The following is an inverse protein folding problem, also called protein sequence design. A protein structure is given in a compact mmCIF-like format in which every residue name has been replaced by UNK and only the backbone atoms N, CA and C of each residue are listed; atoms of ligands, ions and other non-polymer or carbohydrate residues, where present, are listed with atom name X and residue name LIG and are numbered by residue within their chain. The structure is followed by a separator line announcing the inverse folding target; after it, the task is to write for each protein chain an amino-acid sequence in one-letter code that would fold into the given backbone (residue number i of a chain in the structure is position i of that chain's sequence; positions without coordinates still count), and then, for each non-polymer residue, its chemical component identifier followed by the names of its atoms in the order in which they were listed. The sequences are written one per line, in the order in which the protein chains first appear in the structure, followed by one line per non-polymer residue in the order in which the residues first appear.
data_IF_544484084050
#
_entry.id   IF_544484084050
#
_cell.length_a   1.000
_cell.length_b   1.000
_cell.length_c   1.000
_cell.angle_alpha   90.00
_cell.angle_beta   90.00
_cell.angle_gamma   90.00
#
_symmetry.space_group_name_H-M   'P 1'
#
loop_
_entity.id
_entity.type
_entity.pdbx_description
1 polymer ?
#
# COMPACT_ATOMS: atom_id res chain seq x y z
N UNK A 1 -26.01 -136.45 27.52
CA UNK A 1 -25.12 -136.05 26.60
C UNK A 1 -25.83 -135.30 25.39
N UNK A 2 -26.66 -135.28 25.53
CA UNK A 2 -27.79 -134.79 24.17
C UNK A 2 -28.15 -133.71 24.46
N UNK A 3 -28.43 -133.07 25.77
CA UNK A 3 -29.20 -131.89 25.49
C UNK A 3 -27.79 -130.46 25.38
N UNK A 4 -27.02 -130.56 25.92
CA UNK A 4 -25.94 -129.29 25.26
C UNK A 4 -25.39 -129.82 23.87
N UNK A 5 -25.73 -130.53 23.08
CA UNK A 5 -25.37 -130.62 21.72
C UNK A 5 -26.33 -129.84 21.27
N UNK A 6 -27.94 -130.27 21.81
CA UNK A 6 -29.01 -129.67 20.91
C UNK A 6 -29.07 -127.92 21.24
N UNK A 7 -28.58 -127.72 22.71
CA UNK A 7 -28.32 -126.21 22.94
C UNK A 7 -27.32 -125.51 21.96
N UNK A 8 -26.15 -126.15 21.65
CA UNK A 8 -25.28 -125.84 20.64
C UNK A 8 -25.75 -125.59 19.21
N UNK A 9 -26.23 -126.34 18.71
CA UNK A 9 -27.39 -126.82 17.69
C UNK A 9 -28.14 -125.75 17.31
N UNK A 10 -29.21 -125.06 18.44
CA UNK A 10 -29.90 -123.99 18.57
C UNK A 10 -29.26 -122.88 18.27
N UNK A 11 -27.34 -122.77 19.19
CA UNK A 11 -27.47 -121.66 19.11
C UNK A 11 -26.95 -121.53 17.88
N UNK A 12 -25.72 -122.58 16.96
CA UNK A 12 -25.77 -122.20 15.64
C UNK A 12 -26.72 -121.60 14.46
N UNK A 13 -28.18 -122.22 14.96
CA UNK A 13 -29.10 -121.81 14.17
C UNK A 13 -29.36 -120.69 14.38
N UNK A 14 -30.03 -119.91 15.42
CA UNK A 14 -29.73 -117.98 15.63
C UNK A 14 -28.53 -117.65 15.26
N UNK A 15 -27.55 -118.16 15.43
CA UNK A 15 -26.52 -117.28 14.64
C UNK A 15 -26.29 -117.29 12.86
N UNK A 16 -26.59 -118.59 12.55
CA UNK A 16 -26.66 -118.12 10.83
C UNK A 16 -28.28 -117.60 10.85
N UNK A 17 -29.71 -117.53 11.37
CA UNK A 17 -31.08 -116.42 11.17
C UNK A 17 -30.14 -115.13 11.66
N UNK A 18 -29.19 -114.75 12.42
CA UNK A 18 -28.99 -113.63 12.84
C UNK A 18 -28.06 -113.06 11.47
N UNK A 19 -27.22 -113.76 10.78
CA UNK A 19 -26.35 -113.08 9.60
C UNK A 19 -27.19 -112.88 8.72
N UNK A 20 -28.32 -114.45 8.04
CA UNK A 20 -29.46 -113.83 7.24
C UNK A 20 -30.11 -112.71 7.50
N UNK A 21 -30.76 -112.20 9.30
CA UNK A 21 -31.23 -110.86 8.99
C UNK A 21 -30.56 -109.82 8.79
N UNK A 22 -29.04 -109.57 9.15
CA UNK A 22 -28.39 -108.90 9.12
C UNK A 22 -27.97 -108.63 7.36
N UNK A 23 -27.18 -109.80 6.43
CA UNK A 23 -27.50 -109.73 5.49
C UNK A 23 -28.62 -109.07 4.94
N UNK A 24 -29.65 -109.14 4.69
CA UNK A 24 -31.24 -109.09 4.06
C UNK A 24 -31.57 -107.29 4.84
N UNK A 25 -30.82 -107.16 5.82
CA UNK A 25 -31.21 -105.59 5.84
C UNK A 25 -30.16 -104.88 5.37
N UNK A 26 -28.98 -105.46 5.75
CA UNK A 26 -27.56 -104.90 4.63
C UNK A 26 -27.82 -104.63 2.94
N UNK A 27 -28.79 -105.27 2.17
CA UNK A 27 -29.50 -105.29 1.06
C UNK A 27 -30.47 -104.55 0.42
N UNK A 28 -30.88 -104.49 2.09
CA UNK A 28 -32.78 -103.58 1.86
C UNK A 28 -32.30 -101.99 1.71
N UNK A 29 -30.95 -101.49 2.85
CA UNK A 29 -29.89 -100.45 2.50
C UNK A 29 -29.04 -100.20 1.86
N UNK A 30 -28.56 -100.73 1.56
CA UNK A 30 -27.26 -100.67 0.65
C UNK A 30 -27.43 -99.36 -0.19
N UNK A 31 -27.83 -98.84 -0.78
CA UNK A 31 -28.51 -98.13 -2.05
C UNK A 31 -28.55 -96.89 -1.55
N UNK A 32 -29.30 -96.83 -0.60
CA UNK A 32 -29.58 -95.36 0.35
C UNK A 32 -28.44 -94.94 0.97
N UNK A 33 -27.62 -95.94 1.93
CA UNK A 33 -26.13 -95.72 2.18
C UNK A 33 -25.13 -95.08 1.09
N UNK A 34 -25.02 -95.53 0.16
CA UNK A 34 -24.34 -95.39 -0.95
C UNK A 34 -24.51 -93.63 -1.70
N UNK A 35 -26.10 -93.94 -1.46
CA UNK A 35 -26.91 -92.56 -2.15
C UNK A 35 -26.38 -91.62 -1.07
N UNK A 36 -26.47 -91.46 0.26
CA UNK A 36 -26.40 -90.53 1.38
C UNK A 36 -24.79 -90.10 1.38
N UNK A 37 -23.95 -91.21 0.90
CA UNK A 37 -22.22 -91.27 1.20
C UNK A 37 -22.13 -90.20 0.02
N UNK A 38 -22.39 -90.56 -1.16
CA UNK A 38 -22.31 -89.74 -2.52
C UNK A 38 -22.90 -88.07 -2.57
N UNK A 39 -23.85 -88.12 -1.56
CA UNK A 39 -24.28 -86.41 -1.06
C UNK A 39 -23.49 -85.93 -0.57
N UNK A 40 -23.01 -86.58 0.46
CA UNK A 40 -21.42 -85.84 1.31
C UNK A 40 -20.72 -85.83 0.86
N UNK A 41 -20.28 -86.32 -0.74
CA UNK A 41 -18.96 -86.26 -1.54
C UNK A 41 -19.38 -85.00 -2.21
N UNK A 42 -20.22 -84.95 -2.66
CA UNK A 42 -20.81 -83.83 -3.28
C UNK A 42 -20.95 -82.26 -2.37
N UNK A 43 -21.47 -82.35 -1.20
CA UNK A 43 -21.65 -81.26 -0.29
C UNK A 43 -19.67 -80.68 -0.19
N UNK A 44 -18.66 -81.93 0.37
CA UNK A 44 -17.63 -81.43 0.54
C UNK A 44 -17.05 -81.22 -0.79
N UNK A 45 -16.74 -81.48 -1.85
CA UNK A 45 -16.52 -80.83 -3.37
C UNK A 45 -17.12 -79.30 -3.30
N UNK A 46 -18.60 -79.25 -3.09
CA UNK A 46 -19.04 -77.67 -3.31
C UNK A 46 -18.66 -76.90 -1.99
N UNK A 47 -18.30 -77.34 -1.13
CA UNK A 47 -17.61 -76.85 -0.01
C UNK A 47 -16.37 -75.91 -0.37
N UNK A 48 -15.24 -76.77 -0.70
CA UNK A 48 -13.87 -76.92 -1.17
C UNK A 48 -13.83 -75.79 -2.25
N UNK A 49 -14.88 -75.91 -3.36
CA UNK A 49 -15.14 -74.97 -4.14
C UNK A 49 -15.79 -73.51 -4.02
N UNK A 50 -16.29 -73.32 -2.55
CA UNK A 50 -16.57 -71.80 -1.94
C UNK A 50 -15.78 -71.36 -1.57
N UNK A 51 -15.26 -72.55 -0.46
CA UNK A 51 -14.03 -72.11 -0.01
C UNK A 51 -12.66 -71.16 -0.82
N UNK A 52 -12.39 -71.73 -1.98
CA UNK A 52 -11.64 -71.25 -3.22
C UNK A 52 -12.01 -69.85 -3.68
N UNK A 53 -13.41 -70.19 -3.81
CA UNK A 53 -13.91 -68.85 -4.51
C UNK A 53 -13.97 -67.65 -3.15
N UNK A 54 -14.10 -67.52 -2.25
CA UNK A 54 -14.05 -67.04 -1.18
C UNK A 54 -12.18 -66.65 -1.00
N UNK A 55 -11.53 -67.57 -1.31
CA UNK A 55 -10.66 -66.99 -0.95
C UNK A 55 -9.69 -66.24 -2.07
N UNK A 56 -9.91 -66.30 -3.13
CA UNK A 56 -10.47 -65.48 -4.55
C UNK A 56 -10.65 -64.28 -4.47
N UNK A 57 -11.76 -64.21 -4.27
CA UNK A 57 -12.28 -62.71 -4.08
C UNK A 57 -12.14 -61.74 -2.76
N UNK A 58 -11.49 -62.20 -1.36
CA UNK A 58 -10.70 -62.05 -0.82
C UNK A 58 -9.29 -61.25 -0.77
N UNK A 59 -8.76 -62.43 -1.78
CA UNK A 59 -7.07 -61.55 -2.18
C UNK A 59 -7.73 -60.51 -3.27
N UNK A 60 -8.81 -60.64 -3.92
CA UNK A 60 -9.07 -59.25 -4.80
C UNK A 60 -9.77 -58.00 -4.21
N UNK A 61 -10.16 -58.14 -3.37
CA UNK A 61 -10.97 -57.09 -2.35
C UNK A 61 -9.56 -56.65 -1.57
N UNK A 62 -8.72 -57.30 -1.16
CA UNK A 62 -7.48 -57.02 -0.76
C UNK A 62 -6.50 -56.01 -1.80
N UNK A 63 -6.35 -56.81 -2.49
CA UNK A 63 -5.62 -56.37 -3.96
C UNK A 63 -6.18 -54.91 -4.15
N UNK A 64 -7.47 -54.34 -4.58
CA UNK A 64 -8.12 -53.90 -4.79
C UNK A 64 -8.11 -52.26 -3.87
N UNK A 65 -8.61 -52.66 -2.65
CA UNK A 65 -8.31 -51.95 -1.75
C UNK A 65 -7.24 -51.28 -1.11
N UNK A 66 -5.81 -51.89 -1.15
CA UNK A 66 -5.07 -51.77 -1.30
C UNK A 66 -4.20 -50.32 -2.36
N UNK A 67 -4.43 -50.57 -3.26
CA UNK A 67 -4.23 -50.26 -4.48
C UNK A 67 -5.48 -48.94 -4.56
N UNK A 68 -6.67 -48.30 -3.35
CA UNK A 68 -7.76 -47.60 -3.32
C UNK A 68 -6.38 -47.25 -2.43
N UNK A 69 -6.23 -47.12 -1.68
CA UNK A 69 -5.52 -46.78 0.19
C UNK A 69 -4.55 -46.09 -0.51
N UNK A 70 -3.58 -46.53 -1.61
CA UNK A 70 -2.57 -45.79 -2.21
C UNK A 70 -3.29 -44.04 -2.67
N UNK A 71 -3.88 -44.54 -3.38
CA UNK A 71 -4.38 -43.48 -4.30
C UNK A 71 -5.39 -42.71 -3.67
N UNK A 72 -5.98 -43.20 -2.17
CA UNK A 72 -6.17 -41.74 -1.42
C UNK A 72 -5.26 -41.20 -0.41
N UNK A 73 -4.17 -42.18 -0.08
CA UNK A 73 -3.02 -41.28 0.80
C UNK A 73 -2.35 -40.00 -0.67
N UNK A 74 -2.47 -40.33 -1.89
CA UNK A 74 -1.51 -39.54 -2.72
C UNK A 74 -2.68 -38.51 -3.13
N UNK A 75 -3.76 -38.55 -2.83
CA UNK A 75 -5.03 -37.57 -2.99
C UNK A 75 -4.58 -36.54 -1.74
N UNK A 76 -4.58 -36.96 -0.31
CA UNK A 76 -4.84 -36.15 0.72
C UNK A 76 -3.43 -35.22 0.80
N UNK A 77 -2.37 -36.12 0.46
CA UNK A 77 -0.85 -34.98 0.10
C UNK A 77 -1.21 -34.13 -1.44
N UNK A 78 -1.91 -34.42 -2.25
CA UNK A 78 -2.04 -33.50 -3.16
C UNK A 78 -2.75 -32.16 -2.51
N UNK A 79 -4.08 -32.65 -1.87
CA UNK A 79 -4.71 -31.72 -1.25
C UNK A 79 -3.75 -30.74 -0.40
N UNK A 80 -2.84 -31.22 0.54
CA UNK A 80 -1.95 -30.04 1.43
C UNK A 80 -1.22 -29.71 0.24
N UNK A 81 -0.26 -29.79 -0.59
CA UNK A 81 0.15 -29.28 -1.46
C UNK A 81 -0.84 -27.73 -1.74
N UNK A 82 -1.98 -28.27 -3.08
CA UNK A 82 -2.41 -27.69 -2.80
C UNK A 82 -2.95 -26.19 -2.30
N UNK A 83 -3.39 -26.57 -1.02
CA UNK A 83 -3.59 -25.65 0.69
C UNK A 83 -2.22 -25.16 0.34
N UNK A 84 -1.14 -25.16 0.76
CA UNK A 84 0.08 -24.37 0.78
C UNK A 84 0.30 -23.35 -0.54
N UNK A 85 0.53 -23.84 -1.58
CA UNK A 85 0.71 -23.41 -3.22
C UNK A 85 -0.40 -22.19 -2.91
N UNK A 86 -1.87 -22.22 -2.73
CA UNK A 86 -2.87 -21.09 -2.79
C UNK A 86 -2.37 -20.29 -1.67
N UNK A 87 -1.86 -20.87 -0.57
CA UNK A 87 -1.37 -20.02 0.31
C UNK A 87 -0.01 -18.82 0.11
N UNK A 88 0.57 -19.07 -0.58
CA UNK A 88 1.67 -18.73 -1.31
C UNK A 88 1.43 -17.71 -2.08
N UNK A 89 0.37 -18.31 -3.45
CA UNK A 89 0.37 -17.63 -4.21
C UNK A 89 -0.82 -16.10 -3.40
N UNK A 90 -1.69 -16.23 -2.51
CA UNK A 90 -1.80 -14.73 -1.78
C UNK A 90 -1.10 -13.85 -1.27
N UNK A 91 -0.32 -14.63 -0.48
CA UNK A 91 1.23 -13.92 0.56
C UNK A 91 1.82 -13.20 -1.21
N UNK A 92 2.04 -13.99 -1.82
CA UNK A 92 3.24 -13.69 -3.49
C UNK A 92 2.29 -12.26 -4.18
N UNK A 93 0.68 -12.05 -3.78
CA UNK A 93 -0.19 -11.11 -4.29
C UNK A 93 0.38 -10.16 -3.36
N UNK A 94 -0.16 -10.16 -2.14
CA UNK A 94 0.01 -8.95 -1.24
C UNK A 94 1.23 -8.37 -1.16
N UNK A 95 2.69 -9.02 -1.40
CA UNK A 95 4.01 -8.64 -1.53
C UNK A 95 4.39 -7.58 -2.62
N UNK A 96 3.74 -7.93 -4.17
CA UNK A 96 3.94 -7.29 -5.59
C UNK A 96 2.68 -6.28 -5.24
N UNK A 97 1.81 -6.35 -4.50
CA UNK A 97 1.03 -5.16 -4.73
C UNK A 97 1.88 -3.62 -3.80
N UNK A 98 2.49 -4.16 -2.48
CA UNK A 98 3.11 -3.26 -1.94
C UNK A 98 4.38 -2.81 -2.41
N UNK A 99 4.94 -3.74 -3.18
CA UNK A 99 5.94 -3.24 -3.79
C UNK A 99 5.97 -2.60 -4.98
N UNK A 100 4.64 -2.26 -5.71
CA UNK A 100 4.49 -1.82 -6.95
C UNK A 100 4.00 -0.39 -6.24
N UNK A 101 3.48 -0.02 -5.05
CA UNK A 101 3.29 1.06 -4.52
C UNK A 101 4.94 1.65 -3.81
N UNK A 102 5.75 0.87 -3.51
CA UNK A 102 7.11 1.16 -3.19
C UNK A 102 7.74 1.80 -4.57
N UNK A 103 7.61 1.36 -5.60
CA UNK A 103 8.31 1.90 -7.12
C UNK A 103 7.19 3.09 -7.22
N UNK A 104 6.00 2.90 -7.37
CA UNK A 104 5.11 4.39 -7.47
C UNK A 104 5.40 5.47 -6.81
N UNK A 105 6.25 5.27 -5.21
CA UNK A 105 6.57 6.14 -4.12
C UNK A 105 8.25 6.74 -4.98
N UNK A 106 8.95 6.00 -5.17
CA UNK A 106 10.23 5.79 -5.52
C UNK A 106 10.30 6.97 -7.23
N UNK A 107 9.25 6.77 -8.10
CA UNK A 107 9.28 7.42 -8.96
C UNK A 107 8.81 8.83 -9.01
N UNK A 108 7.38 9.20 -7.87
CA UNK A 108 7.04 10.55 -7.25
C UNK A 108 7.96 10.97 -6.72
N UNK A 109 9.12 10.60 -5.87
CA UNK A 109 10.36 11.48 -5.09
C UNK A 109 10.90 11.80 -6.48
N UNK A 110 11.43 10.59 -7.52
CA UNK A 110 12.46 11.06 -8.65
C UNK A 110 11.82 12.48 -9.67
N UNK A 111 10.69 12.27 -9.66
CA UNK A 111 9.75 13.20 -10.43
C UNK A 111 9.63 14.39 -9.62
N UNK A 112 9.95 14.95 -8.42
CA UNK A 112 9.80 15.88 -7.63
C UNK A 112 8.58 15.98 -7.20
N UNK A 113 7.57 15.30 -7.21
CA UNK A 113 6.54 15.29 -6.55
C UNK A 113 5.81 14.76 -5.55
N UNK A 114 6.64 15.80 -4.75
CA UNK A 114 6.71 15.11 -3.12
C UNK A 114 5.72 14.79 -2.41
N UNK A 115 4.34 15.80 -2.52
CA UNK A 115 2.67 15.57 -1.87
C UNK A 115 2.39 13.98 -2.63
N UNK A 116 2.22 13.36 -4.03
CA UNK A 116 2.09 12.15 -3.78
C UNK A 116 2.72 10.81 -3.78
N UNK A 117 3.98 11.60 -3.10
CA UNK A 117 4.81 10.34 -2.73
C UNK A 117 4.38 10.46 -1.16
N UNK A 118 4.21 11.34 -0.61
CA UNK A 118 4.10 11.37 0.77
C UNK A 118 2.18 10.74 1.29
N UNK A 119 1.72 11.09 0.34
CA UNK A 119 0.36 9.92 0.01
C UNK A 119 0.64 8.87 -0.20
N UNK A 120 1.23 8.23 -1.01
CA UNK A 120 1.76 6.84 -1.19
C UNK A 120 2.03 6.48 0.31
N UNK A 121 3.37 6.46 0.32
CA UNK A 121 3.38 6.40 1.92
C UNK A 121 2.58 6.04 3.23
N UNK A 122 1.72 6.88 3.38
CA UNK A 122 0.73 6.82 4.45
C UNK A 122 -0.05 6.13 3.94
N UNK A 123 -0.62 5.57 2.85
CA UNK A 123 -1.20 4.66 2.38
C UNK A 123 -0.73 3.08 2.35
N UNK A 124 0.80 3.04 2.20
CA UNK A 124 1.92 2.19 2.46
C UNK A 124 1.64 1.79 4.40
N UNK A 125 1.99 2.67 4.80
CA UNK A 125 2.16 2.51 6.55
C UNK A 125 0.60 2.08 7.08
N UNK A 126 -0.67 2.67 6.95
CA UNK A 126 -2.06 2.32 7.13
C UNK A 126 -2.59 1.13 7.19
N UNK A 127 -2.70 1.37 5.45
CA UNK A 127 -3.03 -0.47 5.16
C UNK A 127 -2.66 -1.42 4.77
N UNK A 128 -1.05 -1.38 4.67
CA UNK A 128 -0.19 -2.66 4.45
C UNK A 128 0.17 -3.16 5.43
N UNK A 129 1.10 -1.90 6.15
CA UNK A 129 1.90 -3.12 7.36
C UNK A 129 1.43 -3.64 8.04
N UNK A 130 0.05 -3.89 8.07
CA UNK A 130 -0.66 -5.34 8.97
C UNK A 130 -0.69 -6.27 8.35
N UNK A 131 -0.56 -6.14 7.23
CA UNK A 131 -1.38 -7.20 5.49
C UNK A 131 -0.02 -8.10 5.48
N UNK A 132 1.27 -7.16 5.37
CA UNK A 132 2.57 -8.06 5.05
C UNK A 132 2.98 -9.02 5.29
N UNK A 133 3.03 -10.05 5.15
CA UNK A 133 3.22 -11.56 5.41
C UNK A 133 4.42 -11.93 5.39
N UNK A 134 5.33 -11.29 5.10
CA UNK A 134 6.88 -11.58 5.15
C UNK A 134 7.66 -10.43 5.92
N UNK A 135 8.02 -11.49 7.39
CA UNK A 135 8.75 -9.91 8.49
C UNK A 135 9.85 -9.22 7.79
N UNK A 136 10.76 -10.02 6.85
CA UNK A 136 12.13 -8.98 6.28
C UNK A 136 11.16 -8.00 5.37
N UNK A 137 10.20 -8.31 4.68
CA UNK A 137 9.64 -7.09 3.83
C UNK A 137 9.12 -6.28 4.53
N UNK A 138 8.39 -6.60 5.85
CA UNK A 138 7.92 -5.62 6.41
C UNK A 138 8.34 -4.56 7.33
N UNK A 139 10.06 -5.29 7.59
CA UNK A 139 11.16 -4.81 8.83
C UNK A 139 11.61 -3.75 7.39
N UNK A 140 11.58 -4.02 6.63
CA UNK A 140 12.63 -3.08 5.50
C UNK A 140 12.06 -1.92 5.21
N UNK A 141 10.62 -2.08 5.24
CA UNK A 141 9.51 -0.80 4.98
C UNK A 141 8.90 -0.01 6.00
N UNK A 142 8.89 -0.65 7.37
CA UNK A 142 8.96 -0.03 8.30
C UNK A 142 10.57 0.80 8.10
N UNK A 143 11.44 0.76 8.63
CA UNK A 143 12.93 1.36 8.20
C UNK A 143 13.27 2.47 7.64
N UNK A 144 12.46 2.17 6.58
CA UNK A 144 12.73 3.35 4.95
C UNK A 144 11.57 4.33 5.28
N UNK A 145 10.45 3.87 5.78
CA UNK A 145 9.33 5.21 5.70
C UNK A 145 9.98 6.23 6.48
N UNK A 146 10.47 6.41 7.91
CA UNK A 146 10.96 7.71 8.12
C UNK A 146 12.36 8.35 7.65
N UNK A 147 12.70 7.72 6.60
CA UNK A 147 14.05 7.91 5.80
C UNK A 147 13.77 8.78 4.79
N UNK A 148 12.33 8.21 4.46
CA UNK A 148 11.93 8.82 3.44
C UNK A 148 11.18 9.97 3.16
N UNK A 149 10.59 9.77 4.43
CA UNK A 149 9.68 11.05 5.12
C UNK A 149 11.04 12.35 5.16
N UNK A 150 11.86 12.31 5.85
CA UNK A 150 12.81 12.97 6.03
C UNK A 150 13.86 13.43 5.07
N UNK A 151 13.76 12.14 4.23
CA UNK A 151 14.37 12.67 2.54
C UNK A 151 13.88 13.58 2.13
N UNK A 152 12.49 13.91 2.06
CA UNK A 152 11.64 14.73 1.00
C UNK A 152 11.57 16.20 2.06
N UNK A 153 10.92 15.84 3.18
CA UNK A 153 11.01 17.44 4.23
C UNK A 153 12.31 18.00 3.96
N UNK A 154 13.49 17.41 3.77
CA UNK A 154 14.94 18.48 3.75
C UNK A 154 14.86 18.69 2.24
N UNK A 155 14.10 17.97 1.25
CA UNK A 155 14.20 18.62 -0.27
C UNK A 155 13.13 19.61 -0.31
N UNK A 156 12.52 19.30 0.09
CA UNK A 156 10.89 20.78 -0.06
C UNK A 156 11.67 21.72 0.69
N UNK A 157 12.15 21.66 1.89
CA UNK A 157 12.59 23.34 3.03
C UNK A 157 13.92 23.47 1.94
N UNK A 158 14.75 23.02 1.10
CA UNK A 158 15.93 23.56 0.51
C UNK A 158 15.54 24.03 -0.85
N UNK A 159 14.32 23.31 -1.51
CA UNK A 159 13.38 23.95 -2.69
C UNK A 159 13.02 25.50 -2.51
N UNK A 160 12.78 25.37 -1.10
CA UNK A 160 12.07 26.96 -0.66
C UNK A 160 12.77 27.89 -0.23
N UNK A 161 14.01 27.29 0.52
CA UNK A 161 14.73 28.30 0.77
C UNK A 161 15.39 28.85 -0.87
N UNK A 162 15.96 28.34 -1.39
CA UNK A 162 15.99 29.00 -2.79
C UNK A 162 15.04 29.39 -3.32
N UNK A 163 13.86 29.20 -3.57
CA UNK A 163 12.91 29.79 -3.76
C UNK A 163 13.26 31.33 -3.27
N UNK A 164 12.90 31.55 -1.78
CA UNK A 164 12.87 32.47 -0.92
C UNK A 164 14.05 33.30 -0.83
N UNK A 165 14.92 33.04 -1.89
CA UNK A 165 16.47 33.57 -2.17
C UNK A 165 15.81 34.23 -3.30
N UNK A 166 15.69 33.36 -4.57
CA UNK A 166 15.21 33.59 -5.74
C UNK A 166 14.06 35.16 -5.47
N UNK A 167 12.86 34.78 -4.77
CA UNK A 167 11.87 35.70 -4.22
C UNK A 167 12.56 37.27 -3.92
N UNK A 168 13.85 36.96 -3.01
CA UNK A 168 14.09 38.18 -2.53
C UNK A 168 14.89 39.41 -3.13
N UNK A 169 15.44 38.37 -4.38
CA UNK A 169 16.31 39.38 -5.48
C UNK A 169 15.14 39.57 -6.10
N UNK A 170 14.01 38.88 -6.98
CA UNK A 170 12.83 39.70 -7.63
C UNK A 170 12.15 40.66 -6.74
N UNK A 171 11.95 40.50 -5.74
CA UNK A 171 11.56 41.55 -4.78
C UNK A 171 12.35 43.04 -4.83
N UNK A 172 13.64 42.95 -4.72
CA UNK A 172 14.28 44.25 -4.88
C UNK A 172 13.93 45.17 -6.06
N UNK A 173 14.20 44.42 -7.56
CA UNK A 173 13.90 44.53 -8.41
C UNK A 173 12.70 45.25 -9.17
N UNK A 174 11.78 44.42 -8.43
CA UNK A 174 10.80 44.93 -8.54
C UNK A 174 10.16 46.39 -7.46
N UNK A 175 10.50 46.46 -6.37
CA UNK A 175 10.57 47.45 -5.56
C UNK A 175 11.34 49.05 -6.28
N UNK A 176 12.38 48.21 -6.71
CA UNK A 176 13.40 49.88 -7.24
C UNK A 176 12.49 50.10 -8.80
N UNK A 177 11.69 49.38 -9.56
CA UNK A 177 10.99 49.51 -10.48
C UNK A 177 9.79 50.24 -10.03
N UNK A 178 8.71 49.75 -9.20
CA UNK A 178 8.21 50.70 -8.44
C UNK A 178 8.81 52.19 -7.65
N UNK A 179 9.59 52.52 -7.21
CA UNK A 179 10.12 53.86 -6.87
C UNK A 179 10.31 54.63 -8.07
N UNK A 180 11.34 53.74 -8.92
CA UNK A 180 11.08 54.66 -10.16
C UNK A 180 10.09 55.19 -11.18
N UNK A 181 8.94 54.68 -10.91
CA UNK A 181 7.73 54.89 -11.70
C UNK A 181 7.22 56.08 -11.09
N UNK A 182 7.20 55.56 -9.21
CA UNK A 182 6.28 56.54 -8.68
C UNK A 182 7.86 58.21 -8.78
N UNK A 183 8.74 58.06 -8.92
CA UNK A 183 9.77 59.15 -9.21
C UNK A 183 9.38 59.77 -10.42
N UNK A 184 9.00 59.25 -11.50
CA UNK A 184 9.31 59.82 -12.51
C UNK A 184 7.71 60.14 -13.15
N UNK A 185 6.41 59.99 -12.15
CA UNK A 185 5.77 59.96 -12.15
C UNK A 185 5.21 61.76 -11.13
N UNK A 186 6.32 61.72 -10.15
CA UNK A 186 5.97 63.03 -9.09
C UNK A 186 7.05 64.03 -10.34
N UNK A 187 8.02 63.91 -11.09
CA UNK A 187 8.81 64.85 -11.49
C UNK A 187 7.68 65.12 -12.95
N UNK A 188 6.89 64.56 -13.56
CA UNK A 188 6.01 64.95 -14.99
C UNK A 188 5.06 65.72 -13.89
N UNK A 189 4.59 65.63 -12.66
CA UNK A 189 3.12 66.31 -12.11
C UNK A 189 4.07 67.59 -11.40
N UNK A 190 5.20 67.74 -10.85
CA UNK A 190 6.05 69.20 -10.82
C UNK A 190 6.43 69.70 -12.17
N UNK A 191 7.04 69.20 -12.96
CA UNK A 191 6.94 69.38 -13.96
C UNK A 191 5.91 70.50 -14.74
N UNK A 192 4.26 69.97 -14.89
CA UNK A 192 3.21 70.36 -14.91
C UNK A 192 2.83 71.66 -14.47
N UNK A 193 3.11 71.75 -12.77
CA UNK A 193 2.86 72.59 -11.67
C UNK A 193 4.02 73.56 -11.77
N UNK A 194 5.03 73.47 -12.32
CA UNK A 194 6.21 75.02 -12.90
C UNK A 194 5.42 75.26 -14.08
N UNK A 195 4.86 74.29 -15.18
CA UNK A 195 4.45 74.84 -16.08
C UNK A 195 2.86 76.09 -15.85
N UNK A 196 2.32 75.67 -14.71
CA UNK A 196 1.37 76.48 -14.69
C UNK A 196 1.52 77.37 -13.63
N UNK A 197 2.27 77.40 -13.03
CA UNK A 197 2.96 78.60 -11.86
C UNK A 197 3.66 79.20 -13.22
N UNK A 198 4.73 79.26 -14.44
CA UNK A 198 4.97 80.19 -15.24
C UNK A 198 4.18 80.71 -15.98
N UNK A 199 2.97 80.65 -16.74
CA UNK A 199 1.96 80.76 -17.09
C UNK A 199 1.10 81.99 -15.73
N UNK A 200 0.90 81.87 -14.72
CA UNK A 200 0.13 82.42 -14.04
C UNK A 200 1.14 83.57 -13.72
N UNK A 201 2.13 83.62 -13.53
CA UNK A 201 3.63 84.62 -13.41
C UNK A 201 3.55 85.29 -14.31
N UNK A 202 3.31 84.83 -15.73
CA UNK A 202 3.24 85.78 -16.87
C UNK A 202 1.47 86.62 -16.90
N UNK A 203 0.82 86.27 -16.72
CA UNK A 203 -0.61 86.48 -16.11
C UNK A 203 -0.88 87.72 -15.16
N UNK A 204 0.66 87.51 -14.15
CA UNK A 204 0.26 88.50 -13.03
C UNK A 204 1.45 89.61 -13.42
N UNK A 205 2.09 89.88 -14.61
CA UNK A 205 3.02 90.66 -14.60
C UNK A 205 2.48 92.13 -14.93
N UNK A 206 1.48 92.25 -14.73
CA UNK A 206 0.36 93.47 -14.72
C UNK A 206 0.15 94.59 -13.73
N UNK A 207 0.66 93.80 -12.41
CA UNK A 207 0.58 94.96 -11.30
C UNK A 207 1.07 94.64 -10.36
N UNK A 208 2.44 95.31 -9.41
CA UNK A 208 3.05 95.71 -8.47
C UNK A 208 2.64 95.96 -7.41
N UNK A 209 3.08 94.46 -6.36
CA UNK A 209 3.14 94.90 -5.42
C UNK A 209 4.44 93.86 -4.87
N UNK A 210 5.48 95.00 -3.76
CA UNK A 210 6.58 94.26 -4.09
C UNK A 210 6.74 94.41 -2.18
N UNK A 211 6.13 93.57 -1.25
CA UNK A 211 7.37 93.06 0.20
C UNK A 211 6.56 91.87 0.15
N UNK A 212 5.35 90.92 0.00
CA UNK A 212 4.66 89.61 0.15
C UNK A 212 5.89 88.81 -0.45
N UNK A 213 6.53 89.33 -1.68
CA UNK A 213 6.76 88.65 -2.49
C UNK A 213 8.54 87.35 -2.18
N UNK A 214 9.52 88.42 -1.22
CA UNK A 214 10.61 88.04 -0.37
C UNK A 214 10.69 87.33 0.46
N UNK A 215 9.55 87.17 1.37
CA UNK A 215 9.04 86.39 2.55
C UNK A 215 8.78 84.74 1.89
N UNK A 216 8.20 84.32 1.06
CA UNK A 216 7.60 83.31 0.31
C UNK A 216 8.74 82.77 -0.50
N UNK A 217 9.95 83.67 -1.18
CA UNK A 217 10.87 83.41 -1.55
C UNK A 217 12.28 83.16 -0.54
N UNK A 218 11.75 82.95 0.36
CA UNK A 218 12.88 82.81 1.37
C UNK A 218 12.55 81.31 2.43
N UNK A 219 11.50 81.53 2.55
CA UNK A 219 10.42 80.21 2.76
C UNK A 219 10.35 79.17 2.02
N UNK A 220 10.46 79.56 0.53
CA UNK A 220 10.79 78.20 -0.19
C UNK A 220 12.44 78.02 -0.49
N UNK A 221 13.33 78.70 -0.44
CA UNK A 221 14.59 78.37 -0.59
C UNK A 221 14.95 77.43 0.70
N UNK A 222 14.53 77.95 1.84
CA UNK A 222 14.79 77.21 3.33
C UNK A 222 14.27 76.01 3.10
N UNK A 223 12.70 75.29 2.62
CA UNK A 223 12.37 74.21 2.27
C UNK A 223 13.21 73.28 0.62
N UNK A 224 13.40 74.14 0.25
CA UNK A 224 14.29 74.03 -0.92
C UNK A 224 15.62 73.13 -0.62
N UNK A 225 16.29 73.89 0.29
CA UNK A 225 17.61 73.43 1.30
C UNK A 225 17.16 72.14 2.18
N UNK A 226 16.32 72.17 2.85
CA UNK A 226 15.97 71.27 3.83
C UNK A 226 15.70 70.09 2.46
N UNK A 227 15.15 69.62 1.93
CA UNK A 227 14.61 69.17 0.65
C UNK A 227 16.15 68.17 -0.10
N UNK A 228 16.79 69.59 -0.29
CA UNK A 228 18.25 69.29 -0.67
C UNK A 228 19.14 68.36 0.18
N UNK A 229 19.23 68.49 1.51
CA UNK A 229 19.91 68.10 2.85
C UNK A 229 19.75 66.76 3.03
N UNK A 230 18.19 66.24 2.22
CA UNK A 230 17.85 64.74 2.77
C UNK A 230 17.57 63.98 1.57
N UNK A 231 18.19 64.65 0.24
CA UNK A 231 18.63 64.01 -1.16
C UNK A 231 19.46 62.95 -1.02
N UNK A 232 21.14 63.07 -0.33
CA UNK A 232 21.96 61.99 -0.15
C UNK A 232 21.86 61.21 1.20
N UNK A 233 20.68 61.72 2.16
CA UNK A 233 20.46 60.35 2.92
C UNK A 233 19.19 59.59 2.18
N UNK A 234 18.61 59.97 1.31
CA UNK A 234 17.31 59.08 0.37
C UNK A 234 17.59 57.98 -0.27
N UNK A 235 18.89 58.52 -0.85
CA UNK A 235 20.26 57.69 -2.09
C UNK A 235 20.53 56.87 -1.35
N UNK A 236 20.96 57.03 0.03
CA UNK A 236 21.85 56.40 0.65
C UNK A 236 21.01 54.79 0.78
N UNK A 237 20.17 55.13 1.39
CA UNK A 237 18.50 53.79 1.68
C UNK A 237 18.09 53.77 0.47
N UNK A 238 17.86 54.46 -0.46
CA UNK A 238 17.05 53.86 -1.66
C UNK A 238 17.04 52.24 -2.30
N UNK A 239 18.47 51.61 -1.81
CA UNK A 239 18.58 50.49 -2.11
C UNK A 239 17.67 49.51 -1.19
N UNK A 240 17.67 49.73 -0.33
CA UNK A 240 16.73 49.44 1.61
C UNK A 240 15.20 49.71 1.10
N UNK A 241 15.10 50.53 0.52
CA UNK A 241 13.54 51.03 0.29
C UNK A 241 12.88 50.50 -0.46
N UNK A 242 13.76 49.71 -1.78
CA UNK A 242 13.48 49.61 -2.53
C UNK A 242 13.01 47.85 -1.76
N UNK A 243 13.95 47.57 -1.33
CA UNK A 243 13.48 45.43 -0.87
C UNK A 243 12.24 46.10 -0.64
N UNK A 244 12.14 47.10 1.03
CA UNK A 244 10.97 46.88 1.58
C UNK A 244 9.95 46.98 0.61
N UNK A 245 10.11 47.70 -0.30
CA UNK A 245 8.34 48.53 -0.93
C UNK A 245 8.05 46.81 -1.93
N UNK A 246 9.49 46.55 -2.51
CA UNK A 246 9.14 45.26 -2.99
C UNK A 246 8.69 43.95 -2.48
N UNK A 247 9.57 43.46 -1.24
CA UNK A 247 8.89 42.62 -0.30
C UNK A 247 7.09 43.17 -0.42
N UNK A 248 6.34 43.65 0.40
CA UNK A 248 5.08 43.77 0.45
C UNK A 248 4.28 43.85 -0.72
N UNK A 249 4.65 44.31 -2.26
CA UNK A 249 4.60 44.00 -3.26
C UNK A 249 4.23 41.97 -3.54
N UNK A 250 5.18 41.80 -3.40
CA UNK A 250 5.69 40.02 -3.76
C UNK A 250 4.55 39.23 -2.49
N UNK A 251 4.67 39.94 -1.36
CA UNK A 251 3.64 39.36 0.11
C UNK A 251 2.55 39.26 -0.55
N UNK A 252 1.67 40.39 -0.49
CA UNK A 252 0.66 40.36 -0.90
C UNK A 252 -0.20 40.02 -2.78
N UNK A 253 1.27 39.52 -3.20
CA UNK A 253 0.78 38.87 -4.93
C UNK A 253 0.70 37.51 -3.95
N UNK A 254 1.27 37.07 -2.88
CA UNK A 254 1.59 35.68 -2.54
C UNK A 254 0.54 35.49 -2.04
N UNK A 255 -0.15 36.09 -0.81
CA UNK A 255 -1.54 35.70 -0.58
C UNK A 255 -2.38 35.76 -0.92
N UNK A 256 -2.91 36.85 -2.45
CA UNK A 256 -4.35 36.77 -3.19
C UNK A 256 -3.87 35.54 -3.94
N UNK A 257 -2.86 34.57 -4.62
CA UNK A 257 -2.85 34.02 -4.96
C UNK A 257 -2.15 32.76 -4.54
N UNK A 258 -2.48 32.51 -3.04
CA UNK A 258 -2.58 31.13 -2.21
C UNK A 258 -3.95 30.72 -2.08
N UNK A 259 -4.62 31.37 -2.46
CA UNK A 259 -6.58 30.81 -2.46
C UNK A 259 -7.16 30.31 -1.03
N UNK A 260 -6.39 31.06 0.19
CA UNK A 260 -6.56 30.71 1.78
C UNK A 260 -5.62 29.42 2.21
N UNK A 261 -4.44 28.75 1.18
CA UNK A 261 -4.04 27.95 1.98
C UNK A 261 -2.57 28.43 2.71
N UNK A 262 -2.68 29.84 3.08
CA UNK A 262 -1.83 30.42 4.30
C UNK A 262 -2.51 31.23 4.98
N UNK A 263 -2.12 31.60 6.28
CA UNK A 263 -3.25 32.46 6.96
C UNK A 263 -1.85 33.53 7.19
N UNK A 264 -2.50 34.64 7.14
CA UNK A 264 -1.59 35.55 7.47
C UNK A 264 -0.41 35.19 8.44
N UNK A 265 -0.83 35.29 9.59
CA UNK A 265 0.10 34.85 10.57
C UNK A 265 1.50 33.39 10.03
N UNK A 266 1.05 32.59 9.31
CA UNK A 266 2.02 31.54 8.99
C UNK A 266 3.11 32.34 8.33
N UNK A 267 2.43 33.81 7.63
CA UNK A 267 3.60 34.93 6.51
C UNK A 267 3.94 35.18 7.33
N UNK A 268 3.31 36.08 7.92
CA UNK A 268 4.06 36.96 9.64
C UNK A 268 5.33 35.87 10.15
N UNK A 269 5.26 34.65 10.61
CA UNK A 269 6.13 33.70 10.70
C UNK A 269 7.25 33.61 9.85
N UNK A 270 7.24 33.63 8.37
CA UNK A 270 7.98 33.49 7.45
C UNK A 270 8.78 34.56 7.23
N UNK A 271 8.15 36.16 7.75
CA UNK A 271 8.53 37.21 8.02
C UNK A 271 9.56 37.41 8.64
N UNK A 272 9.09 37.20 10.12
CA UNK A 272 10.29 37.27 11.30
C UNK A 272 11.47 36.94 11.20
N UNK A 273 11.84 35.63 10.30
CA UNK A 273 12.81 35.03 10.30
C UNK A 273 13.96 36.30 9.01
N UNK A 274 13.60 36.99 8.75
CA UNK A 274 13.73 37.88 7.71
C UNK A 274 13.89 39.47 7.71
N UNK A 275 13.47 39.76 8.52
CA UNK A 275 13.51 41.19 9.44
C UNK A 275 14.77 41.41 10.21
N UNK A 276 14.84 40.14 10.76
CA UNK A 276 16.53 39.74 12.01
C UNK A 276 17.53 39.65 11.30
N UNK A 277 18.01 40.38 9.85
CA UNK A 277 18.99 39.57 9.40
C UNK A 277 18.77 41.44 8.25
N UNK A 278 18.18 42.33 9.18
CA UNK A 278 18.68 44.26 8.04
C UNK A 278 19.57 44.85 9.42
#
# INVERSE_FOLDING_TARGET
MGHLEALLHQLKSVVRKKEAEIEELCKTHYEEFILAVDELRGMLVDAEELKSDLSSDNYRLQEVGSALLIKLEELLESYAIKKNVTGAIKMGKICVQVLDLCVKCNNHITDGQFYPALKTIDLIEKNYLQIIPVKALKMVIEKTIPVIKTHIEKKVTSQFNEWLVHVRSFAKDIGQTAIGRVASARQRDEEMLDRRRKAEEQNLSGFGDFSFTLEVEEIRRRFSFEISSVQPFVESYQTFLAQIAGYFIVEDRVLRTAGGLLLPDQLETMGAFRIEVL
#
